data_IF_334030861333
#
_entry.id   IF_334030861333
#
_cell.length_a   1.000
_cell.length_b   1.000
_cell.length_c   1.000
_cell.angle_alpha   90.00
_cell.angle_beta   90.00
_cell.angle_gamma   90.00
#
_symmetry.space_group_name_H-M   'P 1'
#
loop_
_entity.id
_entity.type
_entity.pdbx_description
1 polymer ?
#
# COMPACT_ATOMS: atom_id res chain seq x y z
N UNK A 1 -10.99 -3.94 14.15
CA UNK A 1 -10.24 -5.18 13.64
C UNK A 1 -10.58 -6.35 14.92
N UNK A 2 -12.37 -6.10 14.32
CA UNK A 2 -12.39 -7.69 15.06
C UNK A 2 -14.06 -7.80 15.58
N UNK A 3 -14.96 -6.13 15.86
CA UNK A 3 -16.36 -6.11 15.50
C UNK A 3 -17.29 -6.04 14.75
N UNK A 4 -16.59 -5.88 13.52
CA UNK A 4 -17.07 -5.56 11.91
C UNK A 4 -16.12 -6.49 11.08
N UNK A 5 -16.35 -7.06 10.22
CA UNK A 5 -15.59 -7.80 8.77
C UNK A 5 -15.74 -7.09 8.00
N UNK A 6 -14.76 -7.23 6.74
CA UNK A 6 -15.16 -6.82 5.39
C UNK A 6 -16.24 -6.89 5.05
N UNK A 7 -16.88 -8.12 4.87
CA UNK A 7 -18.16 -8.23 4.16
C UNK A 7 -19.32 -7.47 4.66
N UNK A 8 -19.10 -7.50 6.30
CA UNK A 8 -20.54 -6.77 6.83
C UNK A 8 -20.31 -5.02 6.65
N UNK A 9 -19.25 -5.00 6.84
CA UNK A 9 -19.18 -3.33 6.42
C UNK A 9 -19.55 -3.54 4.88
N UNK A 10 -19.06 -4.00 3.87
CA UNK A 10 -19.57 -3.96 2.53
C UNK A 10 -20.87 -3.82 2.20
N UNK A 11 -21.67 -5.03 2.56
CA UNK A 11 -23.04 -5.03 3.11
C UNK A 11 -23.76 -3.91 3.74
N UNK A 12 -23.17 -3.09 4.48
CA UNK A 12 -23.46 -1.81 4.69
C UNK A 12 -23.14 -0.48 4.22
N UNK A 13 -22.77 -1.06 3.39
CA UNK A 13 -22.81 0.00 2.21
C UNK A 13 -20.92 0.82 2.33
N UNK A 14 -20.30 0.46 2.66
CA UNK A 14 -18.96 1.01 2.85
C UNK A 14 -18.32 0.68 1.80
N UNK A 15 -17.89 2.06 0.43
CA UNK A 15 -17.79 1.12 -0.85
C UNK A 15 -15.95 1.53 -0.86
N UNK A 16 -15.34 1.20 0.26
CA UNK A 16 -13.52 1.52 -0.07
C UNK A 16 -13.50 0.89 1.03
N UNK A 17 -12.31 -0.07 0.96
CA UNK A 17 -11.79 -0.83 2.29
C UNK A 17 -10.21 -0.26 1.81
N UNK A 18 -9.43 -0.03 3.12
CA UNK A 18 -7.84 0.37 2.63
C UNK A 18 -7.29 -0.88 3.76
N UNK A 19 -6.20 -1.28 3.25
CA UNK A 19 -5.43 -1.73 4.14
C UNK A 19 -5.64 -3.16 4.06
N UNK A 20 -5.03 -4.56 2.85
CA UNK A 20 -5.82 -5.49 2.43
C UNK A 20 -4.97 -6.49 3.66
N UNK A 21 -3.92 -6.12 4.30
CA UNK A 21 -3.46 -6.78 5.91
C UNK A 21 -4.33 -6.79 6.44
N UNK A 22 -5.24 -5.68 6.94
CA UNK A 22 -5.68 -5.25 8.05
C UNK A 22 -7.25 -5.65 7.64
N UNK A 23 -8.14 -4.78 7.02
CA UNK A 23 -9.68 -4.61 6.94
C UNK A 23 -9.82 -5.88 6.38
N UNK A 24 -9.48 -6.61 5.56
CA UNK A 24 -9.47 -7.95 4.67
C UNK A 24 -9.39 -9.35 5.77
N UNK A 25 -8.44 -9.03 6.91
CA UNK A 25 -7.76 -9.95 7.45
C UNK A 25 -9.24 -11.24 8.23
N UNK A 26 -10.47 -10.89 8.70
CA UNK A 26 -11.07 -11.45 9.44
C UNK A 26 -11.69 -12.41 8.41
N UNK A 27 -12.12 -11.91 7.05
CA UNK A 27 -12.53 -12.41 5.99
C UNK A 27 -11.58 -13.20 4.87
N UNK A 28 -10.81 -13.66 4.92
CA UNK A 28 -9.88 -13.80 4.25
C UNK A 28 -8.96 -15.13 5.19
N UNK A 29 -8.26 -15.01 6.43
CA UNK A 29 -7.85 -16.10 7.32
C UNK A 29 -8.62 -17.07 7.44
N UNK A 30 -8.47 -18.31 8.33
CA UNK A 30 -8.31 -19.53 8.47
C UNK A 30 -9.85 -19.11 9.93
N UNK A 31 -11.24 -19.70 10.45
CA UNK A 31 -11.74 -19.31 11.44
C UNK A 31 -10.65 -19.21 12.57
N UNK A 32 -9.80 -20.30 12.69
CA UNK A 32 -9.01 -20.05 13.90
C UNK A 32 -7.98 -19.61 14.42
N UNK A 33 -7.55 -18.77 13.06
CA UNK A 33 -7.08 -17.36 12.77
C UNK A 33 -7.59 -15.82 12.97
N UNK A 34 -8.56 -15.85 13.20
CA UNK A 34 -9.71 -14.73 13.55
C UNK A 34 -9.77 -14.24 14.74
N UNK A 35 -9.59 -12.84 14.92
CA UNK A 35 -9.57 -12.15 15.75
C UNK A 35 -11.19 -12.30 16.75
N UNK A 36 -11.32 -12.83 17.99
CA UNK A 36 -12.88 -12.37 18.61
C UNK A 36 -13.10 -11.14 18.25
N UNK A 37 -14.49 -11.27 18.43
CA UNK A 37 -15.33 -9.91 18.37
C UNK A 37 -15.16 -9.66 19.30
N UNK A 38 -15.47 -10.05 20.42
CA UNK A 38 -15.81 -9.60 22.16
C UNK A 38 -14.60 -9.35 22.34
N UNK A 39 -13.53 -9.21 22.00
CA UNK A 39 -11.61 -8.92 22.42
C UNK A 39 -11.80 -7.03 21.83
N UNK A 40 -12.73 -7.00 21.25
CA UNK A 40 -12.65 -5.16 20.20
C UNK A 40 -11.69 -5.05 20.19
N UNK A 41 -10.99 -3.69 19.70
CA UNK A 41 -10.30 -3.52 18.38
C UNK A 41 -9.04 -2.28 19.93
N UNK A 42 -9.08 -3.26 20.81
CA UNK A 42 -7.66 -2.71 21.64
C UNK A 42 -6.78 -3.07 21.37
N UNK A 43 -5.82 -2.02 21.70
CA UNK A 43 -3.94 -2.65 21.39
C UNK A 43 -3.96 -4.00 22.05
N UNK A 44 -3.83 -4.63 20.37
CA UNK A 44 -3.36 -5.65 20.28
C UNK A 44 -1.99 -6.17 20.62
N UNK A 45 -1.92 -6.74 21.32
CA UNK A 45 -0.05 -6.91 21.58
C UNK A 45 0.30 -8.31 21.03
N UNK A 46 1.18 -7.43 19.95
CA UNK A 46 1.81 -8.49 18.54
C UNK A 46 1.34 -8.44 17.47
N UNK A 47 0.10 -7.35 17.24
CA UNK A 47 -0.61 -7.27 15.97
C UNK A 47 -0.06 -7.42 14.41
N UNK A 48 1.33 -6.94 14.31
CA UNK A 48 2.05 -7.10 13.24
C UNK A 48 1.86 -8.81 13.47
N UNK A 49 2.65 -9.75 14.35
CA UNK A 49 3.04 -10.85 14.41
C UNK A 49 1.78 -11.71 14.06
N UNK A 50 0.78 -11.30 14.86
CA UNK A 50 -0.72 -11.76 14.68
C UNK A 50 -1.47 -11.57 13.08
N UNK A 51 -1.19 -10.46 12.32
CA UNK A 51 -1.78 -10.09 10.95
C UNK A 51 -0.66 -10.94 10.44
N UNK A 52 0.41 -10.95 9.91
CA UNK A 52 1.34 -11.42 9.54
C UNK A 52 1.32 -13.58 9.53
N UNK A 53 0.90 -13.85 11.06
CA UNK A 53 1.02 -15.50 10.97
C UNK A 53 -0.42 -15.67 10.14
N UNK A 54 -1.54 -15.06 10.68
CA UNK A 54 -2.81 -15.53 10.09
C UNK A 54 -2.56 -15.36 8.10
N UNK A 55 -2.12 -14.59 7.80
CA UNK A 55 -1.95 -14.21 6.27
C UNK A 55 -1.00 -15.40 5.65
N UNK A 56 0.08 -15.40 6.21
CA UNK A 56 0.74 -16.64 6.20
C UNK A 56 0.14 -17.96 5.91
N UNK A 57 -0.70 -18.29 6.68
CA UNK A 57 -1.93 -19.56 6.55
C UNK A 57 -2.64 -19.56 5.91
N UNK A 58 -3.40 -18.03 5.55
CA UNK A 58 -4.30 -18.33 4.60
C UNK A 58 -4.55 -18.91 3.52
N UNK A 59 -5.91 -19.86 3.14
CA UNK A 59 -6.23 -20.52 1.68
C UNK A 59 -7.41 -19.91 1.49
N UNK A 60 -6.13 -19.14 0.14
CA UNK A 60 -6.85 -18.33 -0.61
C UNK A 60 -7.77 -18.82 -1.66
N UNK A 61 -7.85 -20.58 -2.03
CA UNK A 61 -8.41 -21.01 -2.94
C UNK A 61 -9.61 -21.37 -1.84
N UNK A 62 -9.78 -21.39 -0.68
CA UNK A 62 -11.18 -21.89 0.22
C UNK A 62 -11.87 -20.48 -0.36
N UNK A 63 -13.49 -21.43 -0.23
CA UNK A 63 -14.60 -20.73 -0.64
C UNK A 63 -15.31 -19.39 -0.05
N UNK A 64 -14.20 -19.28 0.92
CA UNK A 64 -15.46 -18.05 1.90
C UNK A 64 -14.15 -17.16 1.15
N UNK A 65 -13.06 -17.26 0.60
CA UNK A 65 -12.29 -16.20 0.21
C UNK A 65 -12.43 -16.05 -1.34
N UNK A 66 -13.04 -16.52 -1.93
CA UNK A 66 -13.61 -16.63 -3.09
C UNK A 66 -15.16 -15.64 -3.29
N UNK A 67 -15.91 -16.05 -2.06
CA UNK A 67 -16.87 -15.53 -1.58
C UNK A 67 -17.23 -14.07 -1.59
N UNK A 68 -15.88 -13.77 -0.82
CA UNK A 68 -15.33 -12.54 -0.55
C UNK A 68 -15.38 -11.44 -1.72
N UNK A 69 -14.10 -11.90 -2.55
CA UNK A 69 -13.89 -11.01 -3.75
C UNK A 69 -15.48 -10.60 -5.06
N UNK A 70 -16.23 -12.36 -4.83
CA UNK A 70 -17.47 -11.96 -5.29
C UNK A 70 -18.22 -10.63 -4.98
N UNK A 71 -18.26 -11.00 -3.14
CA UNK A 71 -19.11 -9.57 -2.68
C UNK A 71 -18.43 -8.41 -2.65
N UNK A 72 -17.46 -7.96 -2.58
CA UNK A 72 -16.98 -6.59 -2.95
C UNK A 72 -16.96 -6.23 -4.57
N UNK A 73 -16.58 -7.12 -5.57
CA UNK A 73 -17.06 -6.81 -6.86
C UNK A 73 -18.60 -6.53 -6.95
N UNK A 74 -19.59 -7.48 -6.48
CA UNK A 74 -21.16 -7.09 -6.96
C UNK A 74 -21.11 -5.48 -5.83
N UNK A 75 -20.46 -5.51 -4.80
CA UNK A 75 -20.79 -4.34 -4.09
C UNK A 75 -20.05 -2.91 -4.55
N UNK A 76 -19.37 -3.03 -5.80
CA UNK A 76 -18.53 -1.43 -6.40
C UNK A 76 -17.72 -1.39 -4.92
N UNK A 77 -17.19 -2.44 -4.24
CA UNK A 77 -16.48 -2.04 -3.14
C UNK A 77 -14.69 -1.48 -3.37
N UNK A 78 -13.98 -0.51 -4.14
CA UNK A 78 -12.93 -0.25 -4.03
C UNK A 78 -11.89 -0.77 -3.13
N UNK A 79 -10.84 -1.51 -3.73
CA UNK A 79 -9.59 -2.11 -2.25
C UNK A 79 -8.16 -1.25 -2.54
N UNK A 80 -8.18 -0.23 -1.78
CA UNK A 80 -7.06 0.65 -1.71
C UNK A 80 -6.03 -0.14 -0.87
N UNK A 81 -4.84 -0.77 -1.61
CA UNK A 81 -4.31 -2.13 -1.06
C UNK A 81 -3.23 -1.74 0.18
N UNK A 82 -2.37 -0.84 -0.32
CA UNK A 82 -1.41 -0.57 0.91
C UNK A 82 -0.13 -1.21 0.68
N UNK A 83 -0.06 -1.75 -0.16
CA UNK A 83 0.81 -3.43 -0.20
C UNK A 83 2.22 -2.38 0.51
N UNK A 84 2.72 -0.87 0.23
CA UNK A 84 3.67 -0.83 0.83
C UNK A 84 3.86 -0.95 2.21
N UNK A 85 3.10 -1.05 3.08
CA UNK A 85 2.84 -1.04 4.22
C UNK A 85 3.36 -3.01 4.85
N UNK A 86 3.18 -3.50 4.05
CA UNK A 86 3.83 -4.99 4.11
C UNK A 86 4.87 -5.33 3.71
N UNK A 87 5.41 -4.65 2.50
CA UNK A 87 6.49 -5.04 1.60
C UNK A 87 7.85 -3.63 1.63
N UNK A 88 7.25 -2.43 2.37
CA UNK A 88 8.23 -1.74 2.35
C UNK A 88 8.36 -0.54 3.80
N UNK A 89 7.37 -0.84 4.59
CA UNK A 89 7.14 -0.39 6.15
C UNK A 89 7.72 -1.10 7.09
N UNK A 90 8.36 -2.19 6.80
CA UNK A 90 9.18 -3.00 8.02
C UNK A 90 10.39 -2.84 8.12
N UNK A 91 11.35 -1.25 7.55
CA UNK A 91 12.61 -1.46 7.10
C UNK A 91 13.29 -2.41 6.08
N UNK A 92 13.15 -2.16 5.19
CA UNK A 92 13.71 -3.20 3.86
C UNK A 92 15.39 -2.53 3.67
N UNK A 93 15.49 -2.95 3.09
CA UNK A 93 16.84 -2.65 2.69
C UNK A 93 16.81 -1.12 1.58
N UNK A 94 15.91 -1.96 0.34
CA UNK A 94 15.18 -0.74 -0.48
C UNK A 94 14.48 0.18 0.09
N UNK A 95 14.10 0.00 1.38
CA UNK A 95 13.19 1.58 1.79
C UNK A 95 14.46 2.45 2.49
N UNK A 96 15.55 1.71 3.03
CA UNK A 96 16.36 2.09 3.27
C UNK A 96 17.71 3.07 2.34
N UNK A 97 17.62 2.34 0.92
CA UNK A 97 18.23 3.26 0.16
C UNK A 97 17.33 3.85 -0.79
N UNK A 98 15.98 4.59 -0.41
CA UNK A 98 15.06 4.69 -1.55
C UNK A 98 15.70 6.27 -1.26
N UNK A 99 16.09 6.72 -2.84
CA UNK A 99 16.33 8.05 -3.10
C UNK A 99 15.68 9.55 -2.32
N UNK A 100 14.21 9.48 -2.18
CA UNK A 100 13.10 10.08 -1.34
C UNK A 100 13.38 10.82 -0.21
N UNK A 101 14.82 9.51 0.39
CA UNK A 101 15.10 9.64 1.73
C UNK A 101 15.92 11.03 2.13
N UNK A 102 16.84 11.84 0.91
CA UNK A 102 16.80 13.24 0.64
C UNK A 102 16.00 14.30 0.80
N UNK A 103 14.86 14.11 0.58
CA UNK A 103 14.01 15.40 0.79
C UNK A 103 12.93 15.37 2.06
N UNK A 104 13.35 14.45 2.97
CA UNK A 104 12.50 14.36 4.37
C UNK A 104 13.38 15.44 4.96
N UNK A 105 12.58 15.89 5.62
CA UNK A 105 13.08 17.16 6.81
C UNK A 105 13.66 16.25 7.65
N UNK A 106 15.39 17.16 8.57
CA UNK A 106 15.87 16.00 9.23
C UNK A 106 15.29 15.59 10.58
N UNK A 107 14.57 16.54 10.88
CA UNK A 107 13.80 15.89 12.35
C UNK A 107 12.84 14.42 11.93
N UNK A 108 12.57 14.73 10.46
CA UNK A 108 11.62 13.15 10.41
C UNK A 108 12.82 12.54 10.11
N UNK A 109 13.88 12.70 9.25
CA UNK A 109 15.41 12.03 8.66
C UNK A 109 15.67 11.43 10.35
N UNK A 110 15.71 11.98 11.26
CA UNK A 110 15.99 11.55 12.72
C UNK A 110 14.66 10.50 13.41
N UNK A 111 13.75 10.50 12.83
CA UNK A 111 12.60 9.50 12.78
C UNK A 111 12.76 8.25 12.08
N UNK A 112 13.97 8.30 10.79
CA UNK A 112 13.58 7.57 9.86
C UNK A 112 14.84 7.33 9.84
N UNK A 113 15.82 7.26 10.47
CA UNK A 113 17.41 7.27 10.36
C UNK A 113 18.03 5.74 10.86
N UNK A 114 19.20 5.11 10.49
CA UNK A 114 19.23 3.76 10.32
C UNK A 114 19.96 3.43 11.31
N UNK A 115 20.56 3.84 11.84
CA UNK A 115 21.20 3.43 13.58
C UNK A 115 20.01 2.84 14.82
N UNK A 116 19.37 3.33 14.62
CA UNK A 116 17.96 3.16 15.67
C UNK A 116 17.06 2.33 15.49
N UNK A 117 16.64 2.35 14.07
CA UNK A 117 15.93 1.69 12.96
C UNK A 117 16.78 0.07 12.61
N UNK A 118 18.08 -0.01 13.01
CA UNK A 118 19.05 -0.78 12.19
C UNK A 118 18.92 -1.78 14.40
N UNK A 119 19.07 -0.93 14.90
CA UNK A 119 19.12 -1.39 16.60
C UNK A 119 17.78 -2.01 16.72
N UNK A 120 16.70 -1.36 16.49
CA UNK A 120 15.70 -1.89 16.87
C UNK A 120 15.22 -3.25 15.67
N UNK A 121 15.73 -3.07 14.26
CA UNK A 121 15.96 -4.14 13.72
C UNK A 121 16.83 -5.31 14.08
N UNK A 122 17.98 -5.38 14.44
CA UNK A 122 18.75 -6.69 15.07
C UNK A 122 17.98 -6.67 16.89
N UNK A 123 17.87 -5.85 17.62
CA UNK A 123 16.90 -6.01 19.12
C UNK A 123 15.62 -7.36 18.84
N UNK A 124 14.67 -6.82 17.32
CA UNK A 124 14.27 -7.79 17.45
C UNK A 124 14.20 -8.96 16.67
N UNK A 125 15.76 -8.85 15.16
CA UNK A 125 15.95 -9.99 15.30
C UNK A 125 16.30 -11.19 15.90
N UNK A 126 17.48 -10.60 17.89
CA UNK A 126 17.53 -10.96 18.40
C UNK A 126 16.43 -11.83 19.58
N UNK A 127 15.69 -11.02 19.73
CA UNK A 127 14.30 -11.27 20.29
C UNK A 127 14.09 -12.63 20.11
N UNK A 128 13.16 -12.65 18.61
CA UNK A 128 13.23 -13.58 17.54
C UNK A 128 13.84 -14.68 17.88
N UNK A 129 14.79 -14.92 18.22
CA UNK A 129 16.18 -15.89 18.28
C UNK A 129 16.05 -16.67 19.30
N UNK A 130 15.52 -15.81 20.29
CA UNK A 130 15.78 -15.88 21.39
C UNK A 130 14.21 -17.13 22.23
N UNK A 131 13.28 -16.42 21.25
CA UNK A 131 12.21 -16.87 20.89
C UNK A 131 11.50 -18.08 19.97
N UNK A 132 13.03 -18.73 19.12
CA UNK A 132 12.52 -19.49 18.41
C UNK A 132 11.74 -19.29 17.18
N UNK A 133 11.49 -17.60 17.17
CA UNK A 133 10.99 -17.19 16.20
C UNK A 133 12.08 -15.93 15.11
N UNK A 134 12.43 -16.17 14.06
CA UNK A 134 13.73 -15.91 13.35
C UNK A 134 13.23 -14.25 12.54
N UNK A 135 13.30 -13.18 13.27
CA UNK A 135 13.15 -11.74 12.66
C UNK A 135 14.30 -11.42 11.99
N UNK A 136 14.52 -11.37 10.54
CA UNK A 136 15.06 -10.81 9.77
C UNK A 136 13.63 -9.92 8.79
N UNK A 137 13.59 -9.43 7.29
CA UNK A 137 13.09 -9.29 6.53
C UNK A 137 12.95 -10.63 5.46
N UNK A 138 13.07 -11.63 6.10
CA UNK A 138 12.97 -12.98 6.04
C UNK A 138 13.03 -14.00 6.93
N UNK A 139 11.67 -13.86 7.81
CA UNK A 139 11.57 -15.20 8.20
C UNK A 139 10.26 -15.67 7.15
N UNK A 140 10.14 -16.85 6.95
CA UNK A 140 9.25 -17.83 6.39
C UNK A 140 7.81 -17.25 6.20
N UNK A 141 7.25 -16.90 7.50
CA UNK A 141 6.23 -15.95 7.77
C UNK A 141 5.80 -14.72 6.90
N UNK A 142 6.81 -14.08 6.60
CA UNK A 142 6.34 -12.46 6.36
C UNK A 142 6.85 -12.55 4.88
N UNK A 143 7.57 -13.66 4.27
CA UNK A 143 7.62 -13.87 3.03
C UNK A 143 6.32 -14.45 1.84
N UNK A 144 5.74 -15.26 3.12
CA UNK A 144 4.88 -15.87 2.87
C UNK A 144 3.45 -14.80 3.04
N UNK A 145 3.34 -14.53 4.10
CA UNK A 145 2.57 -13.52 4.12
C UNK A 145 2.58 -12.64 2.77
N UNK A 146 3.62 -11.52 2.68
CA UNK A 146 3.71 -10.89 1.40
C UNK A 146 2.89 -11.26 -0.06
N UNK A 147 3.36 -12.70 -0.06
CA UNK A 147 2.97 -13.59 -1.33
C UNK A 147 1.64 -13.97 -1.39
N UNK A 148 1.01 -14.18 -0.27
CA UNK A 148 -0.08 -14.31 0.24
C UNK A 148 -1.08 -13.16 -0.32
N UNK A 149 -0.88 -11.50 0.12
CA UNK A 149 -1.42 -10.08 0.15
C UNK A 149 -1.10 -10.13 -1.37
N UNK A 150 0.24 -10.26 -2.25
CA UNK A 150 -0.28 -10.02 -3.35
C UNK A 150 -0.75 -11.18 -4.29
N UNK A 151 -0.85 -12.28 -3.84
CA UNK A 151 -2.07 -13.13 -4.57
C UNK A 151 -3.10 -12.71 -4.48
N UNK A 152 -3.48 -12.18 -2.97
CA UNK A 152 -5.26 -12.01 -3.26
C UNK A 152 -5.04 -10.85 -3.81
N UNK A 153 -4.10 -9.62 -4.13
CA UNK A 153 -4.88 -8.49 -4.74
C UNK A 153 -5.08 -8.58 -6.44
N UNK A 154 -3.95 -9.74 -6.90
CA UNK A 154 -4.18 -10.15 -8.04
C UNK A 154 -5.43 -11.03 -8.04
N UNK A 155 -5.86 -11.41 -7.50
CA UNK A 155 -7.10 -12.01 -7.33
C UNK A 155 -8.32 -11.49 -7.26
N UNK A 156 -8.19 -10.22 -6.65
CA UNK A 156 -9.23 -9.53 -6.11
C UNK A 156 -9.37 -8.21 -7.88
N UNK A 157 -8.31 -7.99 -8.32
CA UNK A 157 -8.04 -7.82 -9.94
C UNK A 157 -8.86 -8.47 -11.03
N UNK A 158 -8.43 -9.64 -10.82
CA UNK A 158 -9.19 -11.15 -11.74
C UNK A 158 -10.67 -11.02 -11.38
N UNK A 159 -11.17 -10.49 -10.33
CA UNK A 159 -12.23 -10.48 -9.83
C UNK A 159 -13.46 -9.54 -10.14
N UNK A 160 -12.54 -8.74 -10.68
CA UNK A 160 -13.53 -7.23 -10.91
C UNK A 160 -13.44 -6.30 -10.06
N UNK A 161 -12.58 -6.34 -8.55
CA UNK A 161 -12.51 -5.33 -7.95
C UNK A 161 -11.67 -4.60 -8.14
N UNK A 162 -12.35 -3.32 -8.03
CA UNK A 162 -12.02 -2.01 -8.12
C UNK A 162 -10.65 -1.48 -7.68
N UNK A 163 -9.45 -1.84 -8.27
CA UNK A 163 -8.10 -1.46 -7.25
C UNK A 163 -8.19 -0.31 -7.28
N UNK A 164 -6.85 0.53 -5.91
CA UNK A 164 -7.04 1.59 -6.21
C UNK A 164 -5.49 1.89 -5.01
N UNK A 165 -4.22 2.72 -5.52
CA UNK A 165 -3.65 2.67 -5.39
C UNK A 165 -3.26 3.57 -3.99
N UNK A 166 -3.01 3.10 -3.26
CA UNK A 166 -2.65 4.47 -1.72
C UNK A 166 -1.57 3.73 -0.98
N UNK A 167 -1.07 4.76 -0.15
CA UNK A 167 0.56 4.12 0.45
C UNK A 167 0.30 4.32 1.50
N UNK A 168 -0.50 5.22 2.50
CA UNK A 168 -0.52 5.09 4.25
C UNK A 168 0.72 6.04 4.27
N UNK A 169 1.19 7.10 3.57
CA UNK A 169 2.41 7.60 3.49
C UNK A 169 2.37 8.38 4.79
N UNK A 170 3.40 7.78 6.35
CA UNK A 170 3.11 8.61 7.60
C UNK A 170 2.63 7.67 8.75
N UNK A 171 2.51 6.22 8.01
CA UNK A 171 1.95 5.15 8.99
C UNK A 171 3.47 4.55 9.01
N UNK A 172 4.25 4.61 7.97
CA UNK A 172 5.62 3.49 8.75
C UNK A 172 7.23 4.34 8.52
N UNK A 173 8.01 4.24 9.27
CA UNK A 173 9.19 4.88 9.41
C UNK A 173 9.96 5.11 8.16
N UNK A 174 9.78 4.61 7.03
CA UNK A 174 10.49 4.41 5.87
C UNK A 174 9.33 4.73 4.55
N UNK A 175 8.72 5.12 4.71
CA UNK A 175 7.87 5.91 3.52
C UNK A 175 8.09 7.31 3.45
N UNK A 176 8.13 7.71 2.27
CA UNK A 176 8.55 8.83 1.81
C UNK A 176 7.34 9.68 1.01
N UNK A 177 7.23 10.84 1.47
CA UNK A 177 5.70 11.19 0.75
C UNK A 177 6.30 11.18 -1.17
N UNK A 178 5.07 11.11 -1.99
CA UNK A 178 5.45 11.51 -3.18
C UNK A 178 6.20 9.92 -3.78
N UNK A 179 7.55 9.70 -3.68
CA UNK A 179 8.09 8.72 -3.74
C UNK A 179 7.47 7.34 -3.48
N UNK A 180 6.64 7.33 -2.27
CA UNK A 180 5.91 5.48 -1.48
C UNK A 180 4.82 5.65 -2.86
N UNK A 181 4.36 6.74 -3.80
CA UNK A 181 3.50 6.61 -4.77
C UNK A 181 3.53 5.64 -5.66
N UNK A 182 5.23 5.78 -6.20
CA UNK A 182 5.42 5.29 -7.27
C UNK A 182 6.29 3.64 -7.30
N UNK A 183 6.03 3.80 -5.61
CA UNK A 183 6.38 2.43 -4.82
C UNK A 183 5.65 0.95 -5.16
N UNK A 184 4.22 1.82 -4.56
CA UNK A 184 3.41 1.40 -4.41
C UNK A 184 2.88 0.67 -5.57
N UNK A 185 2.64 1.29 -6.65
CA UNK A 185 2.35 0.94 -8.38
C UNK A 185 3.68 -0.25 -9.05
N UNK A 186 5.07 -0.02 -8.28
CA UNK A 186 5.71 -0.93 -8.78
C UNK A 186 5.08 -2.21 -7.81
N UNK A 187 5.17 -1.90 -6.80
CA UNK A 187 4.97 -3.63 -5.96
C UNK A 187 3.24 -4.14 -6.55
N UNK A 188 2.43 -3.27 -7.04
CA UNK A 188 1.22 -3.34 -7.78
C UNK A 188 1.21 -4.03 -9.51
N UNK A 189 2.30 -3.86 -10.06
CA UNK A 189 3.01 -4.24 -11.40
C UNK A 189 3.65 -5.42 -10.88
N UNK A 190 4.75 -5.56 -10.17
CA UNK A 190 5.79 -6.93 -9.70
C UNK A 190 4.48 -7.76 -9.33
N UNK A 191 3.38 -7.59 -8.38
CA UNK A 191 2.27 -9.00 -8.42
C UNK A 191 1.89 -9.10 -9.78
N UNK A 192 1.60 -8.67 -11.13
CA UNK A 192 1.44 -9.17 -12.14
C UNK A 192 0.50 -8.30 -12.66
N UNK A 193 -0.12 -7.03 -12.34
CA UNK A 193 -0.91 -6.44 -12.47
C UNK A 193 -0.53 -5.68 -13.58
N UNK A 194 -1.49 -5.67 -15.03
CA UNK A 194 -0.56 -5.17 -16.00
C UNK A 194 -0.33 -3.37 -15.80
N UNK A 195 0.79 -2.45 -16.40
CA UNK A 195 0.93 -1.11 -16.21
C UNK A 195 -0.07 -0.34 -16.59
N UNK A 196 -0.67 -0.31 -17.28
CA UNK A 196 -1.72 0.26 -17.54
C UNK A 196 -3.00 0.24 -16.97
N UNK A 197 -3.56 -0.70 -15.83
CA UNK A 197 -4.52 -1.61 -15.10
C UNK A 197 -3.80 -0.51 -13.49
N UNK A 198 -2.41 -0.24 -13.36
CA UNK A 198 -2.03 0.24 -12.38
C UNK A 198 -1.95 1.86 -12.88
N UNK A 199 -1.51 2.09 -13.52
CA UNK A 199 -2.11 3.64 -13.85
C UNK A 199 -3.75 3.96 -13.82
N UNK A 200 -4.62 3.65 -14.02
CA UNK A 200 -5.72 3.58 -14.19
C UNK A 200 -5.91 3.34 -12.47
N UNK A 201 -5.57 2.50 -11.68
CA UNK A 201 -5.65 2.52 -10.42
C UNK A 201 -5.40 3.26 -9.42
N UNK A 202 -4.36 4.15 -9.97
CA UNK A 202 -3.83 5.52 -9.64
C UNK A 202 -4.36 6.45 -9.76
N UNK A 203 -5.21 6.56 -11.09
CA UNK A 203 -6.03 8.02 -11.52
C UNK A 203 -7.18 7.66 -11.77
N UNK A 204 -8.36 7.50 -12.61
CA UNK A 204 -9.35 7.39 -13.05
C UNK A 204 -10.52 6.24 -11.65
N UNK A 205 -9.84 5.39 -11.35
CA UNK A 205 -10.16 4.80 -10.64
C UNK A 205 -10.34 5.15 -8.78
N UNK A 206 -8.90 5.70 -8.93
CA UNK A 206 -8.84 6.66 -7.45
C UNK A 206 -10.10 7.88 -7.30
N UNK A 207 -9.98 8.24 -8.22
CA UNK A 207 -11.03 9.24 -8.96
C UNK A 207 -12.54 8.88 -8.82
N UNK A 208 -13.18 7.70 -9.22
CA UNK A 208 -14.47 6.93 -8.96
C UNK A 208 -14.54 6.65 -7.42
N UNK A 209 -13.54 6.10 -6.66
CA UNK A 209 -13.44 5.65 -5.13
C UNK A 209 -13.87 6.69 -4.66
N UNK A 210 -13.57 8.01 -4.68
CA UNK A 210 -13.63 9.30 -4.26
C UNK A 210 -14.58 9.91 -4.80
N UNK A 211 -15.43 9.53 -5.52
CA UNK A 211 -16.82 10.14 -6.22
C UNK A 211 -16.40 11.44 -6.76
N UNK A 212 -15.51 11.72 -7.48
CA UNK A 212 -14.69 12.66 -7.89
C UNK A 212 -14.81 12.66 -9.36
N UNK A 213 -14.81 11.55 -10.02
CA UNK A 213 -14.71 11.11 -11.82
C UNK A 213 -15.11 11.98 -12.47
N UNK A 214 -16.56 13.11 -12.03
CA UNK A 214 -16.70 13.97 -13.06
C UNK A 214 -15.82 15.41 -13.20
N UNK A 215 -14.40 15.37 -12.15
CA UNK A 215 -13.69 16.52 -12.08
C UNK A 215 -12.55 16.01 -12.32
N UNK A 216 -11.86 14.74 -12.20
CA UNK A 216 -10.63 14.25 -12.02
C UNK A 216 -10.88 12.73 -12.49
N UNK A 217 -9.17 12.33 -12.60
CA UNK A 217 -8.85 10.98 -12.88
C UNK A 217 -8.85 10.45 -14.63
N UNK A 218 -9.32 11.20 -15.39
CA UNK A 218 -8.93 11.24 -16.77
C UNK A 218 -8.61 12.94 -17.13
N UNK A 219 -7.69 12.28 -18.43
CA UNK A 219 -7.74 13.65 -19.23
C UNK A 219 -9.02 14.05 -20.46
N UNK A 220 -10.24 14.52 -19.95
CA UNK A 220 -11.64 15.04 -20.63
C UNK A 220 -11.92 16.50 -20.61
N UNK A 221 -12.26 17.04 -21.83
CA UNK A 221 -12.98 18.33 -21.94
C UNK A 221 -14.11 18.54 -20.60
N UNK A 222 -13.90 19.43 -19.67
CA UNK A 222 -14.40 20.14 -18.60
C UNK A 222 -13.94 19.63 -16.98
N UNK A 223 -13.28 18.46 -17.52
CA UNK A 223 -12.09 18.27 -16.06
C UNK A 223 -11.47 19.27 -15.06
N UNK A 224 -10.86 19.07 -13.92
CA UNK A 224 -9.91 20.05 -13.55
C UNK A 224 -8.43 19.29 -14.84
N UNK A 225 -7.69 20.64 -14.61
CA UNK A 225 -6.50 20.53 -15.41
C UNK A 225 -5.14 19.77 -14.21
N UNK A 226 -5.99 18.75 -13.82
CA UNK A 226 -4.75 18.02 -12.72
C UNK A 226 -3.84 16.87 -13.82
N UNK A 227 -2.53 17.14 -14.41
CA UNK A 227 -2.02 16.51 -14.91
C UNK A 227 -0.47 16.14 -14.62
N UNK A 228 -0.31 14.70 -15.27
CA UNK A 228 1.32 14.00 -15.32
C UNK A 228 1.61 13.32 -16.03
N UNK A 229 3.08 14.35 -17.30
CA UNK A 229 3.29 13.96 -18.44
C UNK A 229 5.04 13.53 -17.93
N UNK A 230 5.67 13.23 -18.66
CA UNK A 230 7.10 13.36 -18.34
C UNK A 230 7.46 12.53 -20.20
N UNK A 231 9.12 12.54 -20.21
CA UNK A 231 9.88 11.81 -21.47
C UNK A 231 9.73 10.37 -21.30
N UNK A 232 9.26 9.42 -20.19
CA UNK A 232 9.38 8.35 -20.37
C UNK A 232 7.80 7.56 -20.61
N UNK A 233 8.15 6.22 -20.86
CA UNK A 233 6.45 5.40 -21.08
C UNK A 233 6.06 4.76 -19.71
N UNK A 234 5.20 4.85 -19.56
CA UNK A 234 4.89 4.43 -18.34
C UNK A 234 4.47 2.93 -18.14
N UNK A 235 3.99 2.67 -19.66
CA UNK A 235 3.17 0.82 -20.33
C UNK A 235 4.34 0.22 -20.40
N UNK A 236 5.06 0.76 -20.82
CA UNK A 236 6.39 -0.27 -20.90
C UNK A 236 7.47 -0.51 -19.70
N UNK A 237 7.86 0.96 -19.07
CA UNK A 237 8.19 0.36 -17.82
C UNK A 237 7.75 1.58 -16.63
N UNK A 238 7.27 1.18 -15.83
CA UNK A 238 6.53 1.55 -14.82
C UNK A 238 7.43 3.18 -14.06
N UNK A 239 8.39 2.62 -13.88
CA UNK A 239 9.38 3.76 -13.29
C UNK A 239 9.49 4.42 -13.76
N UNK A 240 9.32 4.86 -15.35
CA UNK A 240 9.85 6.04 -16.35
C UNK A 240 8.34 6.76 -16.00
N UNK A 241 7.55 6.59 -15.34
CA UNK A 241 6.57 7.60 -14.83
C UNK A 241 7.53 8.94 -14.04
N UNK A 242 8.91 9.07 -13.56
CA UNK A 242 9.51 9.83 -12.78
C UNK A 242 10.45 10.49 -13.98
N UNK A 243 10.37 10.28 -14.87
CA UNK A 243 11.49 10.94 -16.10
C UNK A 243 11.21 11.97 -16.83
N UNK A 244 11.46 12.73 -16.55
CA UNK A 244 11.59 14.39 -17.21
C UNK A 244 10.03 14.96 -17.10
N UNK A 245 9.58 15.04 -15.66
CA UNK A 245 8.03 15.03 -15.34
C UNK A 245 7.59 16.73 -15.28
N UNK A 246 6.36 16.95 -16.13
CA UNK A 246 6.28 18.19 -15.81
C UNK A 246 5.08 18.19 -15.08
N UNK A 247 4.33 18.84 -13.76
CA UNK A 247 3.11 18.43 -13.17
C UNK A 247 2.22 19.69 -13.53
N UNK A 248 0.90 19.79 -13.89
CA UNK A 248 -0.03 20.86 -14.08
C UNK A 248 -1.15 20.19 -13.02
N UNK A 249 -1.29 21.30 -11.88
CA UNK A 249 -2.15 21.24 -11.07
C UNK A 249 -3.12 22.75 -11.29
N UNK A 250 -4.05 22.51 -10.91
CA UNK A 250 -5.28 23.24 -11.29
C UNK A 250 -4.84 24.22 -12.21
N UNK A 251 -4.26 23.52 -13.26
CA UNK A 251 -4.33 24.58 -14.77
C UNK A 251 -2.66 25.30 -14.53
N UNK A 252 -2.32 25.16 -13.43
CA UNK A 252 -0.75 25.65 -13.04
C UNK A 252 0.07 24.79 -13.39
N UNK A 253 1.27 25.00 -14.46
CA UNK A 253 2.43 24.20 -14.61
C UNK A 253 3.02 24.39 -13.61
N UNK A 254 4.14 23.14 -13.06
CA UNK A 254 4.78 23.26 -12.02
C UNK A 254 6.53 22.57 -12.79
N UNK A 255 7.64 22.93 -12.81
CA UNK A 255 8.60 22.05 -12.90
C UNK A 255 9.08 21.20 -12.08
N UNK A 256 9.20 20.07 -11.87
CA UNK A 256 9.31 19.09 -10.97
C UNK A 256 10.93 18.86 -10.56
N UNK A 257 11.99 19.86 -11.19
CA UNK A 257 12.75 19.72 -11.01
C UNK A 257 13.20 20.82 -9.92
N UNK A 258 12.38 22.11 -10.13
CA UNK A 258 12.34 23.15 -8.83
C UNK A 258 11.88 22.88 -8.06
N UNK A 259 10.36 21.90 -7.83
CA UNK A 259 10.15 21.17 -7.05
C UNK A 259 10.91 20.91 -6.35
N UNK A 260 12.31 19.48 -6.87
CA UNK A 260 12.49 18.57 -5.88
C UNK A 260 13.71 19.89 -5.36
N UNK A 261 13.84 20.74 -6.02
CA UNK A 261 15.66 21.84 -5.01
C UNK A 261 15.10 22.46 -3.96
N UNK A 262 13.45 22.51 -4.58
CA UNK A 262 12.85 23.52 -3.27
C UNK A 262 12.44 22.49 -1.61
N UNK A 263 12.31 21.18 -2.53
CA UNK A 263 12.35 20.18 -1.06
C UNK A 263 13.32 19.95 -0.60
N UNK A 264 14.21 19.80 -1.10
CA UNK A 264 15.72 19.58 -0.82
C UNK A 264 16.00 21.04 0.51
N UNK A 265 15.88 22.13 -0.19
CA UNK A 265 16.11 23.63 0.27
C UNK A 265 15.56 23.43 2.04
N UNK A 266 14.60 22.92 1.94
CA UNK A 266 13.48 22.60 3.08
C UNK A 266 13.79 21.40 4.08
N UNK A 267 14.35 20.53 3.21
CA UNK A 267 14.96 18.86 4.37
C UNK A 267 16.52 19.72 5.08
N UNK A 268 16.60 20.68 5.02
CA UNK A 268 18.25 21.02 5.34
C UNK A 268 18.82 20.69 4.59
N UNK A 269 19.47 20.05 3.30
CA UNK A 269 20.13 19.82 2.66
C UNK A 269 20.73 20.40 1.26
#
# INVERSE_FOLDING_TARGET
LSRTTAAEAARAGITCLEHVHASLYQDVVREEDRHPADAGNGVMPNYWNWVAGGWARADLDAPHVRAQLELLAERDVSLCATLIMMTGGMVTEEAAEEPGLAYLPAAMRERHLPENARRAWEERRAQGARAGLPLQHTDVVTTQTRAKELDFVVRAHEAGVRLVVGTDVGGASMQVPGFSMHREMAIHHEAGIPAADVLAAATRAAAEALWRERDLGTVEPGKLADLVGGDGDPLARLDAARDGVTVVSNGGPHDAAALREQARARAGA
#
